data_IF_552054343244
#
_entry.id   IF_552054343244
#
_cell.length_a   1.000
_cell.length_b   1.000
_cell.length_c   1.000
_cell.angle_alpha   90.00
_cell.angle_beta   90.00
_cell.angle_gamma   90.00
#
_symmetry.space_group_name_H-M   'P 1'
#
loop_
_entity.id
_entity.type
_entity.pdbx_description
1 polymer ?
#
# COMPACT_ATOMS: atom_id res chain seq x y z
N UNK A 1 10.26 1.13 7.86
CA UNK A 1 11.34 0.31 7.12
C UNK A 1 12.96 0.42 8.25
N UNK A 2 13.25 -1.05 8.56
CA UNK A 2 14.40 -1.10 8.72
C UNK A 2 15.49 -0.48 9.94
N UNK A 3 16.12 -1.48 10.63
CA UNK A 3 16.77 -2.83 10.67
C UNK A 3 17.23 -2.84 11.99
N UNK A 4 17.23 -3.51 12.65
CA UNK A 4 18.26 -4.25 14.34
C UNK A 4 19.19 -3.83 14.09
N UNK A 5 19.80 -3.19 15.10
CA UNK A 5 21.54 -4.21 15.72
C UNK A 5 21.63 -4.80 16.96
N UNK A 6 22.46 -5.80 16.29
CA UNK A 6 22.48 -6.99 17.41
C UNK A 6 23.35 -6.24 18.66
N UNK A 7 23.16 -6.30 20.07
CA UNK A 7 23.50 -6.00 20.95
C UNK A 7 24.73 -6.59 21.58
N UNK A 8 26.27 -6.28 21.26
CA UNK A 8 27.34 -6.78 21.23
C UNK A 8 28.40 -6.69 22.64
N UNK A 9 27.55 -6.58 24.00
CA UNK A 9 28.46 -6.34 25.03
C UNK A 9 28.31 -7.14 26.23
N UNK A 10 27.80 -8.50 25.88
CA UNK A 10 27.73 -9.50 27.29
C UNK A 10 27.98 -10.59 27.12
N UNK A 11 29.62 -11.17 26.06
CA UNK A 11 30.32 -12.52 26.46
C UNK A 11 31.61 -12.26 26.23
N UNK A 12 32.14 -11.56 27.60
CA UNK A 12 33.36 -12.09 27.78
C UNK A 12 34.06 -12.58 28.89
N UNK A 13 33.10 -12.31 30.02
CA UNK A 13 33.22 -13.39 31.35
C UNK A 13 32.86 -14.22 31.90
N UNK A 14 32.95 -15.76 31.39
CA UNK A 14 32.23 -16.54 32.18
C UNK A 14 31.98 -16.65 33.70
N UNK A 15 30.26 -16.51 34.24
CA UNK A 15 30.29 -16.55 35.61
C UNK A 15 30.49 -17.57 36.14
N UNK A 16 30.71 -17.74 37.53
CA UNK A 16 30.73 -18.61 38.23
C UNK A 16 29.42 -19.67 38.39
N UNK A 17 28.53 -19.07 38.86
CA UNK A 17 27.35 -19.96 38.44
C UNK A 17 27.41 -20.87 37.17
N UNK A 18 27.96 -20.55 36.05
CA UNK A 18 28.11 -21.22 34.94
C UNK A 18 28.80 -21.52 34.59
N UNK A 19 29.93 -21.77 35.50
CA UNK A 19 30.86 -22.92 35.80
C UNK A 19 30.53 -24.08 36.28
N UNK A 20 30.02 -23.71 37.77
CA UNK A 20 29.61 -24.68 38.48
C UNK A 20 28.33 -25.60 38.14
N UNK A 21 27.55 -24.98 36.68
CA UNK A 21 26.57 -25.80 36.30
C UNK A 21 27.17 -26.55 35.55
N UNK A 22 28.12 -26.17 34.41
CA UNK A 22 28.87 -27.26 34.04
C UNK A 22 29.81 -28.15 34.20
N UNK A 23 30.12 -27.92 35.55
CA UNK A 23 30.62 -29.00 36.48
C UNK A 23 29.90 -29.81 37.19
N UNK A 24 28.40 -29.95 37.21
CA UNK A 24 27.61 -31.07 37.13
C UNK A 24 27.33 -31.62 36.26
N UNK A 25 26.86 -31.20 35.20
CA UNK A 25 27.35 -32.10 33.84
C UNK A 25 28.25 -32.95 33.52
N UNK A 26 29.02 -32.10 33.75
CA UNK A 26 30.58 -33.21 33.88
C UNK A 26 30.40 -34.48 35.06
N UNK A 27 29.97 -34.06 36.19
CA UNK A 27 29.58 -35.75 37.02
C UNK A 27 28.70 -36.30 37.03
N UNK A 28 27.52 -35.72 36.02
CA UNK A 28 26.20 -36.23 35.72
C UNK A 28 27.12 -37.56 34.78
N UNK A 29 27.55 -37.14 33.86
CA UNK A 29 28.36 -37.63 32.55
C UNK A 29 29.67 -38.51 33.36
N UNK A 30 29.93 -38.71 33.87
CA UNK A 30 31.27 -39.25 34.73
C UNK A 30 32.41 -38.82 34.35
N UNK A 31 32.48 -37.63 33.97
CA UNK A 31 33.68 -37.13 33.91
C UNK A 31 33.99 -36.31 34.80
N UNK A 32 35.30 -35.77 34.94
CA UNK A 32 36.21 -35.10 36.39
C UNK A 32 36.07 -34.13 36.11
N UNK A 33 35.00 -33.70 37.27
CA UNK A 33 35.05 -32.08 36.99
C UNK A 33 36.12 -31.35 36.64
N UNK A 34 37.16 -31.33 37.28
CA UNK A 34 38.36 -30.62 37.23
C UNK A 34 38.88 -30.51 35.78
N UNK A 35 38.15 -31.17 34.83
CA UNK A 35 39.02 -30.48 33.31
C UNK A 35 37.77 -29.57 32.99
N UNK A 36 36.65 -29.37 33.40
CA UNK A 36 35.66 -28.26 32.84
C UNK A 36 36.47 -26.96 32.88
N UNK A 37 37.44 -26.42 33.89
CA UNK A 37 37.81 -25.25 33.60
C UNK A 37 39.20 -25.47 32.86
N UNK A 38 39.73 -26.22 32.72
CA UNK A 38 41.17 -26.80 31.81
C UNK A 38 40.25 -26.23 30.32
N UNK A 39 39.36 -27.50 29.59
CA UNK A 39 38.27 -27.04 28.43
C UNK A 39 37.59 -26.07 28.57
N UNK A 40 37.21 -24.90 29.66
CA UNK A 40 37.01 -23.58 28.56
C UNK A 40 37.79 -22.90 28.79
N UNK A 41 39.27 -22.93 29.52
CA UNK A 41 40.24 -22.11 28.83
C UNK A 41 41.07 -22.61 28.01
N UNK A 42 41.01 -23.82 27.08
CA UNK A 42 41.73 -24.32 25.99
C UNK A 42 41.54 -23.69 24.79
N UNK A 43 40.45 -22.79 24.76
CA UNK A 43 40.22 -21.34 23.93
C UNK A 43 40.49 -21.61 22.05
N UNK A 44 39.56 -22.53 21.41
CA UNK A 44 39.33 -22.74 20.75
C UNK A 44 38.71 -23.67 20.38
N UNK A 45 37.11 -23.62 20.44
CA UNK A 45 36.68 -25.05 20.01
C UNK A 45 36.27 -24.81 18.46
N UNK A 46 37.19 -25.61 17.58
CA UNK A 46 36.87 -25.28 15.71
C UNK A 46 35.39 -25.95 15.84
N UNK A 47 34.35 -24.55 15.29
CA UNK A 47 33.13 -24.27 14.55
C UNK A 47 33.36 -25.70 13.45
N UNK A 48 33.26 -26.80 13.72
CA UNK A 48 33.86 -28.19 12.59
C UNK A 48 32.72 -28.86 12.95
N UNK A 49 32.06 -29.73 12.04
CA UNK A 49 31.06 -30.89 12.47
C UNK A 49 31.98 -32.07 13.05
N UNK A 50 31.85 -32.40 14.32
CA UNK A 50 32.45 -33.61 15.18
C UNK A 50 31.85 -34.88 14.44
N UNK A 51 32.70 -35.68 14.00
CA UNK A 51 32.38 -36.94 13.52
C UNK A 51 32.15 -38.04 14.54
N UNK A 52 31.39 -38.40 15.13
CA UNK A 52 30.92 -39.14 16.58
C UNK A 52 31.34 -40.64 15.68
N UNK A 53 31.17 -41.04 14.31
CA UNK A 53 31.21 -42.47 14.10
C UNK A 53 31.61 -41.99 12.75
N UNK A 54 32.30 -42.79 12.17
CA UNK A 54 32.41 -43.08 10.53
C UNK A 54 31.17 -44.13 10.11
N UNK A 55 30.88 -42.99 8.78
CA UNK A 55 30.16 -43.86 7.81
C UNK A 55 30.29 -45.37 7.55
N UNK A 56 29.84 -46.56 8.05
CA UNK A 56 29.87 -47.51 7.29
C UNK A 56 28.41 -47.75 6.06
N UNK A 57 29.50 -48.42 4.97
CA UNK A 57 28.62 -48.45 3.86
C UNK A 57 27.35 -49.61 4.15
N UNK A 58 26.45 -49.53 4.46
CA UNK A 58 25.27 -50.62 4.30
C UNK A 58 25.49 -51.44 3.25
N UNK A 59 25.41 -52.82 3.20
CA UNK A 59 24.72 -53.62 2.72
C UNK A 59 23.48 -52.90 1.55
N UNK A 60 24.00 -53.52 0.33
CA UNK A 60 23.29 -52.89 -1.31
C UNK A 60 21.83 -53.14 -0.37
N UNK A 61 20.70 -52.68 -0.40
CA UNK A 61 19.59 -52.80 0.07
C UNK A 61 18.69 -53.33 -1.30
N UNK A 62 17.41 -53.70 -0.71
CA UNK A 62 16.65 -53.73 -2.62
C UNK A 62 17.09 -52.46 -3.45
N UNK A 63 17.06 -52.73 -4.89
CA UNK A 63 16.91 -51.87 -5.98
C UNK A 63 15.73 -51.16 -6.10
N UNK A 64 15.53 -49.64 -5.94
CA UNK A 64 14.81 -49.29 -5.91
C UNK A 64 14.09 -48.92 -7.47
N UNK A 65 13.20 -49.47 -7.86
CA UNK A 65 12.22 -49.17 -8.99
C UNK A 65 12.56 -47.90 -9.55
N UNK A 66 12.94 -47.50 -10.85
CA UNK A 66 13.15 -46.38 -11.52
C UNK A 66 11.98 -45.37 -11.25
N UNK A 67 11.84 -44.33 -11.14
CA UNK A 67 10.86 -43.34 -11.07
C UNK A 67 10.27 -42.91 -12.70
N UNK A 68 9.24 -43.73 -12.52
CA UNK A 68 8.17 -42.90 -13.97
C UNK A 68 8.52 -41.99 -13.98
N UNK A 69 9.22 -40.96 -14.60
CA UNK A 69 9.23 -39.65 -15.21
C UNK A 69 8.04 -38.96 -15.18
N UNK A 70 7.01 -38.42 -14.05
CA UNK A 70 6.18 -38.10 -14.31
C UNK A 70 6.22 -37.10 -15.16
N UNK A 71 5.22 -37.41 -16.78
CA UNK A 71 5.05 -36.73 -17.86
C UNK A 71 3.79 -35.77 -16.82
N UNK A 72 4.21 -34.67 -16.87
CA UNK A 72 3.38 -33.03 -16.19
C UNK A 72 2.26 -33.60 -17.28
N UNK A 73 1.31 -32.26 -16.88
CA UNK A 73 -0.15 -32.08 -17.49
C UNK A 73 0.29 -31.70 -19.43
N UNK A 74 -0.07 -32.17 -19.94
CA UNK A 74 0.25 -31.52 -21.66
C UNK A 74 -0.62 -30.59 -22.16
N UNK A 75 -0.17 -29.53 -22.01
CA UNK A 75 -0.89 -28.01 -22.42
C UNK A 75 -1.33 -28.76 -23.96
N UNK A 76 -2.40 -28.21 -24.38
CA UNK A 76 -2.75 -27.76 -25.92
C UNK A 76 -2.68 -26.60 -26.32
N UNK A 77 -1.77 -26.62 -27.22
CA UNK A 77 -1.53 -25.23 -28.12
C UNK A 77 -2.34 -24.61 -28.92
N UNK A 78 -3.56 -25.54 -29.45
CA UNK A 78 -4.87 -25.34 -29.64
C UNK A 78 -5.69 -24.19 -29.24
N UNK A 79 -6.13 -24.80 -27.54
CA UNK A 79 -7.13 -24.28 -26.69
C UNK A 79 -6.28 -22.98 -26.50
N UNK A 80 -5.09 -22.91 -25.90
CA UNK A 80 -4.20 -21.71 -25.70
C UNK A 80 -4.46 -20.69 -27.01
N UNK A 81 -4.29 -20.60 -27.96
CA UNK A 81 -4.09 -20.03 -29.09
C UNK A 81 -6.23 -19.35 -29.38
N UNK A 82 -7.05 -20.71 -29.18
CA UNK A 82 -8.19 -19.77 -29.18
C UNK A 82 -8.74 -18.88 -27.94
N UNK A 83 -7.89 -19.19 -26.43
CA UNK A 83 -8.41 -18.62 -25.40
C UNK A 83 -7.47 -17.03 -25.76
N UNK A 84 -6.87 -17.33 -25.94
CA UNK A 84 -6.06 -15.75 -26.18
C UNK A 84 -6.76 -14.78 -27.01
N UNK A 85 -7.44 -15.65 -28.47
CA UNK A 85 -7.63 -15.03 -29.16
C UNK A 85 -9.13 -14.35 -29.02
N UNK A 86 -9.70 -15.63 -27.76
CA UNK A 86 -10.86 -14.68 -27.38
C UNK A 86 -11.07 -13.50 -26.51
N UNK A 87 -9.91 -13.84 -25.67
CA UNK A 87 -9.24 -12.69 -24.47
C UNK A 87 -9.09 -11.31 -25.64
N UNK A 88 -7.99 -11.17 -26.74
CA UNK A 88 -7.96 -10.29 -27.36
C UNK A 88 -9.39 -9.64 -28.20
N UNK A 89 -10.39 -10.31 -28.24
CA UNK A 89 -11.91 -9.57 -28.78
C UNK A 89 -12.67 -8.83 -27.90
N UNK A 90 -12.31 -9.63 -26.99
CA UNK A 90 -13.17 -9.04 -25.83
C UNK A 90 -12.92 -7.74 -24.96
N UNK A 91 -11.35 -7.89 -24.99
CA UNK A 91 -10.09 -6.75 -24.58
C UNK A 91 -10.78 -5.58 -25.86
N UNK A 92 -10.66 -6.00 -27.10
CA UNK A 92 -11.09 -4.69 -28.02
C UNK A 92 -12.39 -4.32 -28.02
N UNK A 93 -13.41 -5.02 -27.58
CA UNK A 93 -15.00 -5.07 -27.42
C UNK A 93 -15.07 -3.81 -25.82
N UNK A 94 -14.29 -4.06 -25.01
CA UNK A 94 -14.22 -3.44 -23.69
C UNK A 94 -13.43 -2.15 -24.20
N UNK A 95 -12.11 -2.40 -24.97
CA UNK A 95 -11.37 -1.06 -25.29
C UNK A 95 -11.92 0.05 -25.98
N UNK A 96 -12.98 -0.12 -26.74
CA UNK A 96 -14.10 0.47 -27.68
C UNK A 96 -14.90 0.67 -26.63
N UNK A 97 -15.59 0.69 -25.88
CA UNK A 97 -16.95 0.47 -25.12
C UNK A 97 -16.09 1.61 -24.01
N UNK A 98 -14.93 1.97 -23.56
CA UNK A 98 -14.23 2.65 -22.81
C UNK A 98 -13.40 3.70 -23.14
N UNK A 99 -13.06 3.85 -24.54
CA UNK A 99 -12.59 4.70 -25.56
C UNK A 99 -13.49 5.39 -25.91
N UNK A 100 -15.11 5.27 -26.23
CA UNK A 100 -16.18 5.91 -26.51
C UNK A 100 -16.70 6.69 -25.13
N UNK A 101 -15.99 7.14 -24.38
CA UNK A 101 -16.11 8.03 -23.23
C UNK A 101 -14.92 9.33 -22.81
N UNK A 102 -14.47 9.40 -24.30
CA UNK A 102 -13.58 10.38 -24.69
C UNK A 102 -14.27 11.21 -25.69
N UNK A 103 -15.39 11.08 -25.88
CA UNK A 103 -16.13 12.31 -26.46
C UNK A 103 -16.90 13.19 -25.53
N UNK A 104 -15.73 13.82 -24.74
CA UNK A 104 -16.11 15.39 -24.11
C UNK A 104 -17.47 15.66 -24.60
N UNK A 105 -18.55 15.15 -23.38
CA UNK A 105 -19.52 16.18 -23.27
C UNK A 105 -18.57 17.22 -23.17
N UNK A 106 -18.60 17.94 -24.40
CA UNK A 106 -18.48 19.52 -23.79
C UNK A 106 -19.66 19.95 -23.74
N UNK A 107 -19.75 20.28 -22.11
CA UNK A 107 -20.10 20.92 -20.64
C UNK A 107 -19.30 22.35 -22.09
N UNK A 108 -20.14 23.04 -22.43
CA UNK A 108 -19.07 23.84 -23.26
C UNK A 108 -17.83 24.90 -22.88
N UNK A 109 -16.81 24.46 -23.65
CA UNK A 109 -15.61 25.74 -23.28
C UNK A 109 -16.26 26.74 -23.68
N UNK A 110 -16.99 27.39 -23.18
CA UNK A 110 -17.15 28.69 -22.83
C UNK A 110 -16.04 28.63 -21.15
N UNK A 111 -15.02 29.46 -21.45
CA UNK A 111 -13.87 29.93 -20.94
C UNK A 111 -14.79 31.38 -21.30
N UNK A 112 -15.90 31.87 -20.41
CA UNK A 112 -16.23 32.67 -19.95
C UNK A 112 -15.04 33.14 -18.78
N UNK A 113 -14.44 34.01 -18.61
CA UNK A 113 -13.33 34.17 -17.91
C UNK A 113 -14.36 34.62 -16.32
N UNK A 114 -14.34 33.00 -15.52
CA UNK A 114 -14.72 33.13 -14.68
C UNK A 114 -13.60 33.70 -13.18
N UNK A 115 -14.41 33.82 -12.36
CA UNK A 115 -13.37 34.25 -10.68
C UNK A 115 -12.40 33.27 -10.90
N UNK A 116 -12.72 31.97 -10.97
CA UNK A 116 -11.75 30.98 -10.37
C UNK A 116 -11.41 30.13 -11.76
N UNK A 117 -10.30 30.56 -12.01
CA UNK A 117 -9.90 29.57 -13.56
C UNK A 117 -9.80 28.13 -13.44
N UNK A 118 -10.46 27.69 -14.38
CA UNK A 118 -11.02 26.32 -14.62
C UNK A 118 -12.18 25.57 -14.06
N UNK A 119 -13.36 27.04 -13.45
CA UNK A 119 -14.64 26.91 -12.88
C UNK A 119 -15.74 27.14 -14.13
N UNK A 120 -16.73 26.82 -14.06
CA UNK A 120 -18.07 27.37 -14.89
C UNK A 120 -18.63 28.55 -14.30
N UNK A 121 -19.18 28.97 -14.76
CA UNK A 121 -19.70 30.64 -13.79
C UNK A 121 -20.96 30.27 -13.16
N UNK A 122 -21.27 28.80 -13.54
CA UNK A 122 -22.28 28.44 -12.46
C UNK A 122 -22.00 27.50 -11.41
N UNK A 123 -20.86 26.74 -11.37
CA UNK A 123 -19.82 26.37 -10.46
C UNK A 123 -19.15 27.45 -9.53
N UNK A 124 -18.71 28.01 -10.41
CA UNK A 124 -18.34 29.62 -9.41
C UNK A 124 -19.50 30.71 -8.41
N UNK A 125 -20.21 30.33 -8.71
CA UNK A 125 -21.49 30.74 -8.03
C UNK A 125 -21.76 29.59 -7.07
N UNK A 126 -22.20 28.72 -7.31
CA UNK A 126 -22.46 27.59 -6.33
C UNK A 126 -21.20 27.55 -5.12
N UNK A 127 -20.15 27.95 -5.59
CA UNK A 127 -18.82 27.64 -4.75
C UNK A 127 -18.66 29.12 -4.07
N UNK A 128 -18.97 30.00 -4.09
CA UNK A 128 -19.42 31.23 -3.66
C UNK A 128 -20.42 31.37 -2.47
N UNK A 129 -21.04 30.37 -2.90
CA UNK A 129 -22.15 30.33 -2.08
C UNK A 129 -22.01 28.95 -0.77
N UNK A 130 -21.01 28.30 -1.27
CA UNK A 130 -21.03 27.02 -0.77
C UNK A 130 -19.89 27.41 0.77
N UNK A 131 -19.06 28.44 0.09
CA UNK A 131 -18.09 28.54 1.51
C UNK A 131 -18.37 29.63 2.76
N UNK A 132 -20.02 30.21 2.16
CA UNK A 132 -20.41 30.54 3.25
C UNK A 132 -20.96 30.12 4.31
N UNK A 133 -20.58 28.91 4.47
CA UNK A 133 -20.95 27.64 5.60
C UNK A 133 -20.08 26.74 6.06
N UNK A 134 -19.81 25.64 6.97
CA UNK A 134 -18.47 25.16 7.20
C UNK A 134 -19.44 24.03 7.03
N UNK A 135 -20.46 23.46 6.95
CA UNK A 135 -20.92 21.98 7.07
C UNK A 135 -22.53 21.90 6.27
N UNK A 136 -22.67 21.38 5.18
CA UNK A 136 -23.87 20.93 4.67
C UNK A 136 -24.53 20.01 4.98
N UNK A 137 -25.83 19.89 4.90
CA UNK A 137 -26.60 18.56 4.88
C UNK A 137 -27.01 18.16 3.49
N UNK A 138 -27.06 16.95 3.22
CA UNK A 138 -27.46 16.48 1.92
C UNK A 138 -28.40 17.34 1.08
N UNK A 139 -29.70 17.37 1.76
CA UNK A 139 -30.68 18.14 1.88
C UNK A 139 -30.68 19.35 0.96
N UNK A 140 -29.71 20.40 1.57
CA UNK A 140 -29.13 21.74 1.53
C UNK A 140 -28.43 21.77 0.59
N UNK A 141 -27.66 20.74 0.39
CA UNK A 141 -26.91 21.13 -0.53
C UNK A 141 -27.36 20.78 -1.92
N UNK A 142 -28.35 19.80 -2.16
CA UNK A 142 -29.02 19.18 -3.15
C UNK A 142 -30.16 20.76 -3.75
N UNK A 143 -30.51 21.96 -2.59
CA UNK A 143 -31.22 22.63 -2.77
C UNK A 143 -30.38 23.53 -3.62
N UNK A 144 -29.32 24.07 -2.76
CA UNK A 144 -28.73 24.66 -3.15
C UNK A 144 -28.03 24.72 -4.99
N UNK A 145 -27.56 23.18 -5.30
CA UNK A 145 -26.84 22.99 -6.48
C UNK A 145 -28.31 23.21 -7.62
N UNK A 146 -29.76 22.99 -7.24
CA UNK A 146 -30.99 23.09 -7.88
C UNK A 146 -30.87 24.66 -8.06
N UNK A 147 -30.89 25.65 -7.20
CA UNK A 147 -31.09 26.59 -7.33
C UNK A 147 -29.57 27.24 -8.46
N UNK A 148 -28.73 26.85 -8.76
CA UNK A 148 -28.03 26.90 -9.43
C UNK A 148 -28.12 26.57 -11.05
N UNK A 149 -29.24 25.31 -10.96
CA UNK A 149 -29.70 24.84 -12.16
C UNK A 149 -28.78 23.64 -12.18
N UNK A 150 -27.58 23.22 -11.23
CA UNK A 150 -27.04 22.04 -11.38
C UNK A 150 -27.43 20.69 -10.36
N UNK A 151 -26.84 19.22 -11.25
CA UNK A 151 -27.19 18.28 -10.53
C UNK A 151 -26.14 18.14 -9.00
N UNK A 152 -26.62 17.85 -7.95
CA UNK A 152 -26.11 17.26 -6.66
C UNK A 152 -24.81 17.09 -7.10
N UNK A 153 -24.62 15.70 -7.80
CA UNK A 153 -23.71 14.87 -7.55
C UNK A 153 -22.43 15.43 -8.97
N UNK A 154 -23.35 15.99 -9.85
CA UNK A 154 -22.07 16.86 -10.97
C UNK A 154 -21.43 17.66 -10.48
N UNK A 155 -22.09 18.47 -9.41
CA UNK A 155 -21.54 19.54 -8.42
C UNK A 155 -20.62 19.51 -7.74
N UNK A 156 -20.44 18.23 -7.31
CA UNK A 156 -19.94 17.78 -5.76
C UNK A 156 -18.56 17.71 -6.75
N UNK A 157 -18.53 16.34 -8.24
CA UNK A 157 -17.49 16.05 -8.64
C UNK A 157 -16.51 17.23 -9.20
N UNK A 158 -17.72 18.24 -10.10
CA UNK A 158 -16.92 19.50 -10.87
C UNK A 158 -16.00 20.27 -9.63
N UNK A 159 -16.54 20.87 -8.40
CA UNK A 159 -15.84 21.56 -7.48
C UNK A 159 -14.82 20.77 -6.83
N UNK A 160 -14.96 19.87 -6.33
CA UNK A 160 -13.77 18.50 -5.76
C UNK A 160 -12.71 18.74 -7.08
N UNK A 161 -13.12 18.09 -8.06
CA UNK A 161 -12.07 18.41 -9.04
C UNK A 161 -11.38 19.89 -9.06
N UNK A 162 -12.22 20.27 -8.87
CA UNK A 162 -11.30 21.95 -9.43
C UNK A 162 -10.83 21.81 -8.23
N UNK A 163 -11.15 21.89 -6.75
CA UNK A 163 -10.40 22.27 -5.78
C UNK A 163 -8.53 21.25 -5.37
N UNK A 164 -9.04 19.56 -6.39
CA UNK A 164 -8.23 18.70 -5.84
C UNK A 164 -6.74 19.59 -7.54
N UNK A 165 -6.70 20.45 -8.51
CA UNK A 165 -5.84 21.10 -9.30
C UNK A 165 -5.62 22.07 -8.47
N UNK A 166 -6.10 22.78 -7.96
CA UNK A 166 -5.57 23.98 -7.10
C UNK A 166 -5.06 24.16 -6.48
N UNK A 167 -5.51 23.03 -5.09
CA UNK A 167 -5.13 23.26 -3.86
C UNK A 167 -4.91 21.59 -3.39
N UNK A 168 -4.80 20.71 -4.07
CA UNK A 168 -4.36 19.40 -4.03
C UNK A 168 -5.09 18.25 -2.71
N UNK A 169 -6.52 19.11 -2.50
CA UNK A 169 -7.36 18.33 -1.70
C UNK A 169 -8.82 18.74 -2.06
N UNK A 170 -9.73 18.00 -1.58
CA UNK A 170 -11.14 18.08 -1.92
C UNK A 170 -11.41 19.11 -1.36
N UNK A 171 -12.86 20.02 -1.71
CA UNK A 171 -13.23 21.10 -0.87
C UNK A 171 -14.21 20.58 0.23
N UNK A 172 -14.97 19.67 -0.41
CA UNK A 172 -16.26 18.77 0.58
C UNK A 172 -15.69 17.92 0.24
N UNK A 173 -15.54 17.01 1.82
CA UNK A 173 -15.45 16.43 2.73
C UNK A 173 -16.88 15.10 2.73
N UNK A 174 -16.87 14.10 2.85
CA UNK A 174 -18.54 13.46 2.62
C UNK A 174 -18.60 12.33 3.74
N UNK A 175 -18.87 13.48 4.80
CA UNK A 175 -19.20 12.91 6.72
C UNK A 175 -20.37 12.96 6.77
N UNK A 176 -21.17 12.63 7.06
CA UNK A 176 -22.72 12.99 7.54
C UNK A 176 -23.08 14.35 6.86
N UNK A 177 -23.18 14.82 5.92
CA UNK A 177 -23.29 15.65 4.78
C UNK A 177 -22.11 16.22 3.82
N UNK A 178 -21.61 17.30 3.96
CA UNK A 178 -20.34 17.75 3.19
C UNK A 178 -20.28 18.92 3.96
N UNK A 179 -18.85 18.35 4.81
CA UNK A 179 -17.91 19.47 5.34
C UNK A 179 -16.67 20.20 4.66
N UNK A 180 -16.90 21.73 4.70
CA UNK A 180 -16.01 22.61 3.98
C UNK A 180 -14.96 22.87 4.48
N UNK A 181 -13.93 22.26 3.53
CA UNK A 181 -12.66 22.24 3.61
C UNK A 181 -12.36 23.95 4.24
N UNK A 182 -11.37 24.32 5.21
CA UNK A 182 -11.54 25.61 5.91
C UNK A 182 -10.43 26.71 5.36
N UNK A 183 -9.33 25.39 4.90
CA UNK A 183 -8.04 26.24 3.74
C UNK A 183 -8.51 26.93 2.83
N UNK A 184 -9.59 25.90 1.90
CA UNK A 184 -9.60 26.28 0.06
C UNK A 184 -10.91 27.37 0.83
N UNK A 185 -11.90 27.30 1.68
CA UNK A 185 -13.08 28.55 2.02
C UNK A 185 -12.18 29.84 2.10
N UNK A 186 -11.05 29.36 2.95
CA UNK A 186 -10.54 31.27 3.58
C UNK A 186 -9.87 31.65 1.84
N UNK A 187 -9.12 30.59 1.13
CA UNK A 187 -8.50 31.01 -0.22
C UNK A 187 -9.95 31.37 -1.20
N UNK A 188 -10.74 30.93 -1.47
CA UNK A 188 -12.06 31.11 -2.11
C UNK A 188 -12.40 32.64 -1.46
N UNK A 189 -12.40 33.08 -0.25
CA UNK A 189 -13.15 34.07 0.44
C UNK A 189 -12.00 35.21 0.25
N UNK A 190 -10.51 35.00 0.40
CA UNK A 190 -9.81 36.29 -0.01
C UNK A 190 -9.91 36.15 -1.50
N UNK A 191 -9.89 35.25 -2.19
CA UNK A 191 -10.36 35.35 -3.97
C UNK A 191 -11.51 36.83 -4.68
N UNK A 192 -12.54 36.36 -3.56
CA UNK A 192 -13.87 37.19 -3.58
C UNK A 192 -13.72 38.67 -3.18
N UNK A 193 -12.70 38.72 -1.53
CA UNK A 193 -12.24 39.85 -0.93
C UNK A 193 -11.63 41.04 -1.85
N UNK A 194 -10.88 39.93 -2.31
CA UNK A 194 -9.60 40.60 -3.42
C UNK A 194 -10.08 41.76 -4.54
N UNK A 195 -11.51 41.05 -5.50
CA UNK A 195 -11.55 41.79 -6.58
C UNK A 195 -12.99 42.68 -6.07
N UNK A 196 -13.43 42.89 -4.92
CA UNK A 196 -13.98 43.89 -4.14
C UNK A 196 -13.12 45.53 -4.19
N UNK A 197 -11.76 45.15 -4.28
CA UNK A 197 -10.78 46.20 -4.06
C UNK A 197 -10.58 46.64 -5.26
N UNK A 198 -10.81 46.45 -6.54
CA UNK A 198 -10.57 46.61 -7.38
C UNK A 198 -12.20 47.16 -8.28
N UNK A 199 -12.73 47.68 -8.06
CA UNK A 199 -13.86 49.22 -8.57
C UNK A 199 -13.24 50.46 -7.95
#
# INVERSE_FOLDING_TARGET
>A
MFYSPVNPGRFSVIQSEEVASIEKVYKALGLDPSLAYSDLHAGEIADAPRTVRAAQPGNSGEAIPELQKATGPVLDASRIAAIRSDTARVSSVLGQIFEAEEEAVEGGDSKDLTLFAGLDAKHGALLSDLVGQENWTEDAFQQLCGKHGLMSSGALEAVNEWAFEAYDEALLDEYDGYDVSPEIADAVKQILEGEGRHV
#
